data_IF_080937038600
#
_entry.id   IF_080937038600
#
_cell.length_a   1.000
_cell.length_b   1.000
_cell.length_c   1.000
_cell.angle_alpha   90.00
_cell.angle_beta   90.00
_cell.angle_gamma   90.00
#
_symmetry.space_group_name_H-M   'P 1'
#
loop_
_entity.id
_entity.type
_entity.pdbx_description
1 polymer ?
#
# COMPACT_ATOMS: atom_id res chain seq x y z
N UNK A 1 -37.57 -36.07 5.93
CA UNK A 1 -37.94 -35.27 5.09
C UNK A 1 -37.89 -34.20 4.97
N UNK A 2 -36.76 -33.13 4.78
CA UNK A 2 -36.84 -31.57 5.08
C UNK A 2 -36.89 -30.71 3.70
N UNK A 3 -37.84 -30.21 4.16
CA UNK A 3 -37.89 -29.12 2.82
C UNK A 3 -37.02 -27.65 2.99
N UNK A 4 -36.21 -28.25 1.81
CA UNK A 4 -35.43 -27.11 1.57
C UNK A 4 -35.53 -26.06 0.76
N UNK A 5 -36.45 -24.92 1.52
CA UNK A 5 -37.21 -23.92 1.00
C UNK A 5 -35.51 -23.12 -0.07
N UNK A 6 -36.15 -23.23 -1.10
CA UNK A 6 -35.16 -22.24 -2.11
C UNK A 6 -35.89 -20.90 -1.91
N UNK A 7 -34.75 -19.76 -0.97
CA UNK A 7 -35.17 -18.61 -1.52
C UNK A 7 -35.02 -18.35 -2.96
N UNK A 8 -35.73 -17.53 -3.79
CA UNK A 8 -35.57 -16.93 -5.24
C UNK A 8 -34.72 -16.14 -5.14
N UNK A 9 -33.45 -16.87 -6.09
CA UNK A 9 -32.67 -15.57 -6.29
C UNK A 9 -33.09 -13.91 -6.79
N UNK A 10 -33.24 -12.92 -6.12
CA UNK A 10 -34.08 -11.58 -6.71
C UNK A 10 -33.61 -11.79 -7.79
N UNK A 11 -33.76 -11.91 -9.10
CA UNK A 11 -33.13 -11.25 -10.38
C UNK A 11 -33.43 -9.89 -10.22
N UNK A 12 -32.25 -9.23 -9.62
CA UNK A 12 -32.71 -7.50 -10.09
C UNK A 12 -32.75 -7.03 -11.47
N UNK A 13 -33.29 -6.89 -11.89
CA UNK A 13 -33.89 -6.52 -13.34
C UNK A 13 -32.70 -5.05 -12.86
N UNK A 14 -31.88 -5.62 -13.78
CA UNK A 14 -30.58 -4.52 -14.01
C UNK A 14 -31.57 -3.57 -15.27
N UNK A 15 -31.93 -2.25 -14.86
CA UNK A 15 -32.62 -1.11 -15.55
C UNK A 15 -31.44 -0.97 -16.53
N UNK A 16 -31.43 -1.08 -17.74
CA UNK A 16 -30.39 -0.69 -18.53
C UNK A 16 -29.85 0.70 -18.71
N UNK A 17 -29.22 0.87 -17.83
CA UNK A 17 -28.66 2.47 -17.56
C UNK A 17 -28.37 3.16 -18.50
N UNK A 18 -28.34 4.04 -18.89
CA UNK A 18 -28.03 5.06 -20.07
C UNK A 18 -26.38 4.76 -20.65
N UNK A 19 -26.51 5.06 -21.79
CA UNK A 19 -25.35 4.99 -22.59
C UNK A 19 -24.46 5.92 -22.65
N UNK A 20 -23.21 5.91 -22.05
CA UNK A 20 -22.43 6.94 -22.35
C UNK A 20 -21.33 7.11 -23.33
N UNK A 21 -21.01 8.25 -24.02
CA UNK A 21 -19.65 8.00 -25.03
C UNK A 21 -18.28 8.22 -23.84
N UNK A 22 -17.57 7.72 -24.42
CA UNK A 22 -16.18 8.21 -24.28
C UNK A 22 -15.20 8.51 -25.94
N UNK A 23 -14.56 9.96 -25.70
CA UNK A 23 -14.02 10.00 -26.23
C UNK A 23 -12.30 10.26 -26.14
N UNK A 24 -11.69 9.44 -26.86
CA UNK A 24 -10.11 8.95 -26.48
C UNK A 24 -10.27 7.44 -26.08
N UNK A 25 -9.12 6.22 -26.32
CA UNK A 25 -8.57 5.38 -26.62
C UNK A 25 -7.43 5.04 -25.76
N UNK A 26 -7.41 6.40 -25.29
CA UNK A 26 -5.92 5.79 -24.31
C UNK A 26 -6.18 5.23 -22.97
N UNK A 27 -5.66 4.83 -22.19
CA UNK A 27 -5.14 4.07 -20.84
C UNK A 27 -6.41 4.45 -19.65
N UNK A 28 -6.87 6.06 -19.78
CA UNK A 28 -7.78 6.69 -18.94
C UNK A 28 -9.15 6.28 -19.40
N UNK A 29 -9.36 6.37 -20.38
CA UNK A 29 -10.42 6.07 -21.41
C UNK A 29 -11.15 4.95 -21.16
N UNK A 30 -9.68 3.78 -21.86
CA UNK A 30 -10.33 2.20 -21.95
C UNK A 30 -10.52 2.18 -19.80
N UNK A 31 -10.11 2.10 -18.95
CA UNK A 31 -10.08 1.82 -17.54
C UNK A 31 -11.03 2.55 -16.93
N UNK A 32 -11.48 3.51 -17.79
CA UNK A 32 -13.18 4.44 -17.26
C UNK A 32 -14.30 3.42 -17.53
N UNK A 33 -13.95 3.41 -19.16
CA UNK A 33 -14.70 2.71 -20.09
C UNK A 33 -15.49 0.90 -19.39
N UNK A 34 -14.15 0.01 -19.33
CA UNK A 34 -13.93 -0.66 -17.86
C UNK A 34 -14.95 -0.67 -16.74
N UNK A 35 -15.07 0.12 -15.75
CA UNK A 35 -14.96 0.39 -14.53
C UNK A 35 -16.88 0.64 -15.09
N UNK A 36 -17.25 1.51 -15.96
CA UNK A 36 -19.01 1.83 -16.34
C UNK A 36 -19.22 0.62 -17.13
N UNK A 37 -18.86 -0.17 -17.50
CA UNK A 37 -19.48 -1.70 -18.48
C UNK A 37 -19.56 -2.05 -16.54
N UNK A 38 -18.36 -2.90 -15.94
CA UNK A 38 -18.29 -3.22 -14.84
C UNK A 38 -19.46 -3.09 -13.82
N UNK A 39 -20.35 -1.55 -13.52
CA UNK A 39 -21.36 -1.07 -13.02
C UNK A 39 -22.76 -0.88 -13.55
N UNK A 40 -22.65 -1.71 -14.93
CA UNK A 40 -23.92 -1.75 -15.78
C UNK A 40 -24.69 -0.48 -16.71
N UNK A 41 -23.19 0.24 -17.14
CA UNK A 41 -23.55 1.35 -18.06
C UNK A 41 -23.22 0.86 -19.36
N UNK A 42 -24.01 0.83 -20.72
CA UNK A 42 -23.33 1.13 -22.48
C UNK A 42 -22.23 1.86 -22.01
N UNK A 43 -21.26 1.72 -22.61
CA UNK A 43 -20.09 2.62 -23.28
C UNK A 43 -19.96 2.27 -24.52
N UNK A 44 -19.34 3.64 -25.22
CA UNK A 44 -19.71 3.84 -26.52
C UNK A 44 -18.14 4.70 -26.48
N UNK A 45 -17.58 4.12 -27.04
CA UNK A 45 -16.23 5.06 -27.76
C UNK A 45 -16.17 5.59 -29.05
N UNK A 46 -15.73 6.67 -29.32
CA UNK A 46 -15.83 7.66 -29.90
C UNK A 46 -14.06 7.49 -30.86
N UNK A 47 -13.70 7.10 -31.77
CA UNK A 47 -12.62 6.86 -32.49
C UNK A 47 -12.73 7.77 -33.90
N UNK A 48 -11.01 8.16 -33.85
CA UNK A 48 -11.05 8.69 -35.55
C UNK A 48 -10.92 7.58 -36.51
N UNK A 49 -10.59 6.16 -35.69
CA UNK A 49 -10.42 4.78 -36.73
C UNK A 49 -11.10 3.71 -35.38
N UNK A 50 -12.31 3.53 -36.47
CA UNK A 50 -13.38 2.39 -35.51
C UNK A 50 -12.72 1.48 -35.51
N UNK A 51 -11.90 1.15 -36.69
CA UNK A 51 -11.35 -0.65 -36.65
C UNK A 51 -9.87 -0.92 -35.65
N UNK A 52 -9.37 0.01 -35.42
CA UNK A 52 -8.71 -0.64 -34.28
C UNK A 52 -8.91 -0.58 -32.90
N UNK A 53 -9.91 -1.17 -32.59
CA UNK A 53 -10.51 -1.76 -31.40
C UNK A 53 -9.77 -2.69 -30.20
N UNK A 54 -8.55 -3.22 -30.69
CA UNK A 54 -8.22 -4.58 -30.47
C UNK A 54 -7.47 -4.26 -28.86
N UNK A 55 -7.82 -3.29 -28.19
CA UNK A 55 -7.35 -2.54 -26.93
C UNK A 55 -8.46 -2.50 -26.24
N UNK A 56 -9.42 -2.07 -26.21
CA UNK A 56 -10.89 -1.71 -25.94
C UNK A 56 -11.58 -3.07 -25.25
N UNK A 57 -12.50 -2.75 -24.28
CA UNK A 57 -13.05 -3.65 -23.49
C UNK A 57 -14.03 -4.63 -24.60
N UNK A 58 -14.38 -5.14 -24.58
CA UNK A 58 -14.91 -6.54 -25.60
C UNK A 58 -16.56 -6.35 -25.59
N UNK A 59 -17.16 -5.52 -24.56
CA UNK A 59 -18.31 -5.02 -24.52
C UNK A 59 -19.23 -4.05 -24.91
N UNK A 60 -17.94 -2.96 -25.04
CA UNK A 60 -17.67 -1.87 -25.77
C UNK A 60 -18.22 -1.63 -26.96
N UNK A 61 -19.03 -0.62 -27.34
CA UNK A 61 -19.19 -0.53 -29.13
C UNK A 61 -18.43 0.73 -29.57
N UNK A 62 -17.61 0.59 -30.50
CA UNK A 62 -17.21 1.41 -30.99
C UNK A 62 -17.35 2.32 -32.46
N UNK A 63 -17.31 3.29 -32.47
CA UNK A 63 -18.01 4.06 -33.52
C UNK A 63 -17.16 5.35 -33.98
N UNK A 64 -17.45 6.25 -34.99
CA UNK A 64 -16.78 7.72 -35.29
C UNK A 64 -17.28 8.14 -33.90
N UNK A 65 -16.70 9.47 -34.17
CA UNK A 65 -17.06 10.51 -33.05
C UNK A 65 -18.19 11.02 -32.94
N UNK A 66 -18.92 11.35 -34.45
CA UNK A 66 -20.28 11.52 -34.66
C UNK A 66 -21.39 10.69 -33.97
N UNK A 67 -21.43 9.58 -34.69
CA UNK A 67 -22.23 8.46 -34.39
C UNK A 67 -21.89 7.95 -33.29
N UNK A 68 -21.06 7.88 -32.16
CA UNK A 68 -21.15 7.73 -30.95
C UNK A 68 -21.94 8.91 -29.71
N UNK A 69 -21.34 9.91 -30.09
CA UNK A 69 -21.96 11.14 -29.40
C UNK A 69 -23.41 11.33 -29.81
N UNK A 70 -24.13 10.74 -30.93
CA UNK A 70 -25.33 10.51 -30.95
C UNK A 70 -26.26 9.53 -30.47
N UNK A 71 -25.68 8.96 -29.87
CA UNK A 71 -26.47 7.37 -29.05
C UNK A 71 -26.25 7.98 -27.88
N UNK A 72 -25.55 9.01 -27.44
CA UNK A 72 -25.44 9.24 -26.10
C UNK A 72 -25.85 10.54 -25.36
N UNK A 73 -25.98 10.29 -23.99
CA UNK A 73 -26.59 12.09 -23.32
C UNK A 73 -25.23 12.50 -22.62
N UNK A 74 -24.51 11.54 -22.37
CA UNK A 74 -23.03 12.06 -21.75
C UNK A 74 -22.42 11.75 -22.43
N UNK A 75 -21.07 12.91 -22.61
CA UNK A 75 -20.14 12.96 -23.74
C UNK A 75 -18.96 12.68 -22.64
N UNK A 76 -17.86 11.42 -22.32
CA UNK A 76 -16.79 12.07 -21.83
C UNK A 76 -15.19 12.48 -22.57
N UNK A 77 -15.11 13.76 -21.83
CA UNK A 77 -13.62 13.83 -23.28
C UNK A 77 -12.68 13.52 -22.34
N UNK A 78 -12.02 12.07 -22.76
CA UNK A 78 -10.67 11.62 -22.43
C UNK A 78 -9.56 11.89 -23.19
N UNK A 79 -9.29 12.83 -23.63
CA UNK A 79 -8.12 13.11 -24.82
C UNK A 79 -7.52 14.68 -24.11
N UNK A 80 -5.95 15.23 -24.04
CA UNK A 80 -5.83 16.46 -23.59
C UNK A 80 -6.31 17.45 -24.68
N UNK A 81 -6.31 18.60 -23.99
CA UNK A 81 -6.17 19.83 -24.07
C UNK A 81 -6.10 19.99 -25.78
N UNK A 82 -4.77 20.07 -25.72
CA UNK A 82 -4.30 20.47 -27.09
C UNK A 82 -5.00 19.77 -28.64
N UNK A 83 -5.45 18.49 -28.20
CA UNK A 83 -6.44 17.95 -29.28
C UNK A 83 -8.38 18.03 -29.37
N UNK A 84 -8.41 19.34 -28.83
CA UNK A 84 -10.00 19.71 -28.50
C UNK A 84 -10.54 20.43 -30.29
N UNK A 85 -9.70 20.55 -30.98
CA UNK A 85 -9.78 20.98 -31.79
C UNK A 85 -11.51 20.11 -33.24
N UNK A 86 -11.25 18.87 -32.59
CA UNK A 86 -12.05 18.01 -33.25
C UNK A 86 -13.82 17.94 -32.60
N UNK A 87 -14.02 18.64 -31.63
CA UNK A 87 -15.15 18.81 -30.68
C UNK A 87 -15.45 20.01 -32.10
N UNK A 88 -15.14 21.60 -32.18
CA UNK A 88 -15.52 22.05 -32.81
C UNK A 88 -16.53 21.87 -34.52
N UNK A 89 -16.23 20.74 -34.84
CA UNK A 89 -17.05 19.88 -35.82
C UNK A 89 -17.88 19.16 -35.33
N UNK A 90 -18.33 19.07 -34.23
CA UNK A 90 -19.19 18.61 -33.29
C UNK A 90 -20.08 19.22 -33.04
N UNK A 91 -20.15 19.75 -32.80
CA UNK A 91 -20.67 21.13 -31.63
C UNK A 91 -22.62 21.23 -31.81
N UNK A 92 -22.94 21.00 -33.49
CA UNK A 92 -24.50 20.57 -33.68
C UNK A 92 -25.26 18.93 -32.60
N UNK A 93 -24.01 18.30 -32.90
CA UNK A 93 -24.15 17.13 -31.86
C UNK A 93 -24.52 17.35 -30.96
N UNK A 94 -23.76 17.57 -30.21
CA UNK A 94 -23.30 17.92 -28.98
C UNK A 94 -23.95 18.92 -27.94
N UNK A 95 -24.93 19.56 -28.69
CA UNK A 95 -26.60 20.54 -28.46
C UNK A 95 -26.79 19.98 -27.32
N UNK A 96 -26.96 20.12 -26.07
CA UNK A 96 -27.81 19.95 -25.10
C UNK A 96 -27.75 18.28 -24.38
N UNK A 97 -26.22 18.56 -24.95
CA UNK A 97 -25.73 17.10 -23.73
C UNK A 97 -24.50 17.39 -22.61
N UNK A 98 -24.39 16.53 -22.09
CA UNK A 98 -23.37 16.80 -20.38
C UNK A 98 -22.23 16.51 -21.32
N UNK A 99 -21.01 17.47 -21.18
CA UNK A 99 -19.79 16.97 -21.51
C UNK A 99 -18.50 16.95 -20.12
N UNK A 100 -18.43 15.94 -19.89
CA UNK A 100 -17.66 15.69 -18.84
C UNK A 100 -16.10 15.73 -19.25
N UNK A 101 -15.52 16.69 -18.92
CA UNK A 101 -13.83 16.82 -19.02
C UNK A 101 -13.23 15.84 -17.83
N UNK A 102 -12.25 15.20 -18.21
CA UNK A 102 -11.27 14.63 -17.07
C UNK A 102 -9.28 15.04 -17.38
N UNK A 103 -9.03 15.84 -18.31
CA UNK A 103 -8.15 16.60 -18.38
C UNK A 103 -6.99 17.08 -17.46
N UNK A 104 -5.91 16.70 -17.67
CA UNK A 104 -5.32 17.57 -16.80
C UNK A 104 -4.06 18.57 -17.17
N UNK A 105 -3.53 19.39 -17.02
CA UNK A 105 -2.36 19.85 -17.66
C UNK A 105 -0.95 19.69 -17.12
N UNK A 106 0.18 18.94 -18.14
CA UNK A 106 1.58 18.79 -17.18
C UNK A 106 1.72 19.58 -16.54
N UNK A 107 2.01 21.49 -16.56
CA UNK A 107 2.01 22.14 -15.24
C UNK A 107 1.08 22.86 -14.76
N UNK A 108 1.29 23.16 -13.72
CA UNK A 108 0.70 23.42 -12.99
C UNK A 108 0.59 25.21 -13.22
N UNK A 109 -0.66 26.07 -13.63
CA UNK A 109 -0.88 27.35 -14.18
C UNK A 109 -0.41 27.15 -15.62
N UNK A 110 -0.15 26.08 -16.86
CA UNK A 110 -0.01 25.99 -17.86
C UNK A 110 -0.93 26.94 -18.89
N UNK A 111 -1.96 27.24 -18.72
CA UNK A 111 -2.86 27.74 -19.31
C UNK A 111 -3.25 29.31 -18.61
N UNK A 112 -4.08 30.43 -18.99
CA UNK A 112 -4.83 31.24 -17.92
C UNK A 112 -6.39 30.83 -17.42
N UNK A 113 -6.97 29.59 -18.15
CA UNK A 113 -8.19 29.30 -18.12
C UNK A 113 -7.93 27.98 -17.78
N UNK A 114 -9.37 27.50 -17.09
CA UNK A 114 -8.88 25.97 -16.90
C UNK A 114 -9.10 25.24 -18.14
N UNK A 115 -8.72 23.79 -18.29
CA UNK A 115 -9.30 22.89 -19.74
C UNK A 115 -10.68 22.61 -19.80
N UNK A 116 -11.71 22.61 -18.62
CA UNK A 116 -12.97 22.71 -18.44
C UNK A 116 -13.78 24.18 -18.99
N UNK A 117 -13.70 25.08 -18.42
CA UNK A 117 -14.04 26.72 -19.31
C UNK A 117 -13.58 26.61 -20.93
N UNK A 118 -12.10 26.40 -21.21
CA UNK A 118 -12.00 26.13 -22.40
C UNK A 118 -12.77 25.11 -23.66
N UNK A 119 -13.39 23.94 -22.95
CA UNK A 119 -14.59 23.37 -23.58
C UNK A 119 -15.61 23.64 -23.18
N UNK A 120 -15.78 24.65 -22.36
CA UNK A 120 -17.17 25.76 -22.61
C UNK A 120 -17.22 26.46 -23.24
N UNK A 121 -16.13 27.19 -23.77
CA UNK A 121 -15.96 28.02 -25.46
C UNK A 121 -16.26 27.61 -26.26
N UNK A 122 -15.68 26.23 -26.30
CA UNK A 122 -15.89 25.22 -28.09
C UNK A 122 -17.08 24.91 -27.95
N UNK A 123 -17.84 24.73 -27.04
CA UNK A 123 -19.12 24.03 -27.15
C UNK A 123 -19.86 24.45 -26.20
N UNK A 124 -20.44 25.88 -26.85
CA UNK A 124 -21.38 26.61 -26.10
C UNK A 124 -22.43 26.34 -25.37
N UNK A 125 -23.02 25.49 -26.47
CA UNK A 125 -24.60 24.67 -26.60
C UNK A 125 -24.67 23.41 -25.42
N UNK A 126 -23.84 22.87 -24.91
CA UNK A 126 -23.35 21.68 -24.26
C UNK A 126 -22.95 22.16 -22.47
N UNK A 127 -23.50 21.15 -21.62
CA UNK A 127 -23.18 21.59 -20.70
C UNK A 127 -21.42 20.81 -19.75
N UNK A 128 -20.91 21.97 -19.51
CA UNK A 128 -19.57 21.10 -19.69
C UNK A 128 -19.58 21.08 -17.98
N UNK A 129 -18.85 19.99 -17.68
CA UNK A 129 -18.65 19.22 -16.28
C UNK A 129 -17.12 18.77 -15.93
N UNK A 130 -16.73 19.42 -15.10
CA UNK A 130 -15.21 19.25 -14.60
C UNK A 130 -15.62 17.99 -13.62
N UNK A 131 -14.82 16.48 -13.76
CA UNK A 131 -14.55 15.24 -13.20
C UNK A 131 -13.73 14.73 -13.79
N UNK A 132 -13.29 13.50 -12.81
CA UNK A 132 -12.41 12.44 -12.80
C UNK A 132 -10.95 12.66 -12.64
N UNK A 133 -10.47 13.97 -13.12
CA UNK A 133 -9.00 14.56 -13.18
C UNK A 133 -7.90 13.97 -11.81
N UNK A 134 -8.46 13.88 -11.44
CA UNK A 134 -7.95 13.30 -9.93
C UNK A 134 -7.68 12.06 -9.50
N UNK A 135 -8.29 11.38 -10.50
CA UNK A 135 -8.10 9.63 -10.26
C UNK A 135 -7.18 9.54 -11.37
N UNK A 136 -6.63 7.99 -11.24
CA UNK A 136 -5.36 7.34 -12.06
C UNK A 136 -6.07 6.62 -13.12
N UNK A 137 -5.50 5.97 -13.97
CA UNK A 137 -6.45 4.96 -14.93
C UNK A 137 -5.73 3.71 -14.01
N UNK A 138 -4.93 3.37 -13.38
CA UNK A 138 -4.50 2.33 -12.49
C UNK A 138 -5.46 2.01 -11.34
N UNK A 139 -6.06 3.21 -10.62
CA UNK A 139 -6.96 3.34 -9.49
C UNK A 139 -8.43 2.58 -10.20
N UNK A 140 -8.30 2.62 -11.08
CA UNK A 140 -9.82 2.65 -11.75
C UNK A 140 -9.85 0.90 -12.47
N UNK A 141 -8.65 0.30 -12.44
CA UNK A 141 -8.47 -1.00 -12.76
C UNK A 141 -8.13 -1.78 -11.55
N UNK A 142 -7.47 -1.46 -11.20
CA UNK A 142 -6.96 -2.44 -9.99
C UNK A 142 -8.37 -2.09 -9.00
N UNK A 143 -9.30 -1.92 -8.66
CA UNK A 143 -10.07 -1.24 -7.50
C UNK A 143 -9.35 -0.98 -6.36
N UNK A 144 -8.30 -0.93 -6.25
CA UNK A 144 -7.43 -0.75 -4.92
C UNK A 144 -8.50 -0.14 -3.71
N UNK A 145 -8.66 -0.58 -2.59
CA UNK A 145 -8.73 -0.04 -1.41
C UNK A 145 -7.67 1.51 -0.92
N UNK A 146 -6.57 1.87 -1.64
CA UNK A 146 -4.86 2.54 -1.72
C UNK A 146 -5.38 3.98 -2.26
N UNK A 147 -6.00 4.04 -3.48
CA UNK A 147 -6.63 5.33 -4.31
C UNK A 147 -7.18 5.78 -4.12
N UNK A 148 -7.08 7.46 -3.91
CA UNK A 148 -7.66 8.52 -3.65
C UNK A 148 -9.04 8.21 -4.30
N UNK A 149 -10.21 7.70 -3.65
CA UNK A 149 -11.72 7.49 -3.71
C UNK A 149 -12.25 8.26 -4.20
N UNK A 150 -11.84 10.07 -3.61
CA UNK A 150 -12.37 11.14 -3.92
C UNK A 150 -12.30 11.56 -5.65
N UNK A 151 -13.90 12.06 -5.91
CA UNK A 151 -14.20 12.86 -7.20
C UNK A 151 -14.04 13.74 -7.24
N UNK A 152 -13.22 14.93 -7.38
CA UNK A 152 -14.20 16.38 -7.22
C UNK A 152 -14.94 16.87 -8.83
N UNK A 153 -16.10 17.47 -8.45
CA UNK A 153 -17.20 17.65 -9.47
C UNK A 153 -17.24 18.83 -9.39
N UNK A 154 -17.03 19.90 -10.82
CA UNK A 154 -17.66 21.02 -10.62
C UNK A 154 -18.56 21.38 -11.80
N UNK A 155 -19.65 22.17 -12.29
CA UNK A 155 -20.12 22.58 -13.07
C UNK A 155 -21.23 23.57 -12.94
N UNK A 156 -21.59 24.80 -13.36
CA UNK A 156 -22.58 25.56 -13.72
C UNK A 156 -24.02 24.84 -13.48
N UNK A 157 -24.12 23.86 -14.06
CA UNK A 157 -25.99 23.52 -13.85
C UNK A 157 -25.45 21.92 -12.75
N UNK A 158 -26.92 22.49 -11.78
CA UNK A 158 -26.52 21.27 -10.74
C UNK A 158 -27.59 20.32 -11.18
N UNK A 159 -28.12 20.31 -12.44
CA UNK A 159 -28.57 18.57 -12.66
C UNK A 159 -27.73 18.17 -13.38
N UNK A 160 -27.00 18.35 -14.38
CA UNK A 160 -25.76 17.60 -15.23
C UNK A 160 -24.56 17.56 -14.20
N UNK A 161 -24.33 18.06 -12.72
CA UNK A 161 -23.56 17.67 -12.21
C UNK A 161 -23.72 17.07 -10.92
N UNK A 162 -24.61 16.83 -10.78
CA UNK A 162 -25.85 15.15 -9.82
C UNK A 162 -25.39 14.48 -10.52
N UNK A 163 -26.19 14.40 -11.61
CA UNK A 163 -26.13 13.38 -12.97
C UNK A 163 -24.56 12.30 -12.68
N UNK A 164 -23.72 13.44 -13.06
CA UNK A 164 -22.08 12.70 -13.05
C UNK A 164 -21.70 12.72 -11.91
N UNK A 165 -22.40 12.98 -10.81
CA UNK A 165 -22.17 12.68 -8.86
C UNK A 165 -22.42 10.94 -8.91
N UNK A 166 -23.82 11.40 -9.55
CA UNK A 166 -24.89 9.78 -9.23
C UNK A 166 -23.96 8.74 -10.52
N UNK A 167 -23.01 9.08 -11.34
CA UNK A 167 -22.20 8.17 -11.90
C UNK A 167 -20.77 7.64 -11.28
N UNK A 168 -20.60 8.35 -10.51
CA UNK A 168 -19.43 8.60 -10.13
C UNK A 168 -19.46 7.59 -8.50
N UNK A 169 -20.47 7.66 -8.06
CA UNK A 169 -20.99 6.86 -6.64
C UNK A 169 -21.24 5.51 -7.60
N UNK A 170 -22.30 5.22 -8.71
CA UNK A 170 -22.47 4.25 -9.03
C UNK A 170 -20.87 3.19 -9.39
N UNK A 171 -20.14 3.97 -9.48
CA UNK A 171 -18.66 3.03 -10.25
C UNK A 171 -17.68 2.99 -8.77
N UNK A 172 -18.33 3.10 -7.80
CA UNK A 172 -17.77 2.73 -6.29
C UNK A 172 -16.91 3.95 -6.12
N UNK A 173 -16.81 5.27 -6.97
CA UNK A 173 -15.94 6.50 -6.34
C UNK A 173 -16.55 7.27 -5.06
N UNK A 174 -16.21 8.14 -4.34
CA UNK A 174 -17.07 9.07 -3.37
C UNK A 174 -16.66 10.68 -4.22
N UNK A 175 -18.09 11.23 -5.08
CA UNK A 175 -18.20 12.30 -5.40
C UNK A 175 -18.00 13.35 -4.69
N UNK A 176 -17.11 14.43 -4.87
CA UNK A 176 -17.36 15.90 -4.30
C UNK A 176 -17.52 16.78 -4.79
N UNK A 177 -18.79 17.41 -4.70
CA UNK A 177 -19.07 18.93 -5.46
C UNK A 177 -18.10 20.37 -4.51
N UNK A 178 -17.51 20.73 -5.68
CA UNK A 178 -16.70 21.62 -5.55
C UNK A 178 -17.19 23.15 -6.21
N UNK A 179 -18.72 22.92 -6.60
CA UNK A 179 -19.52 24.44 -6.71
C UNK A 179 -19.58 24.65 -8.22
N UNK A 180 -19.47 25.69 -8.42
CA UNK A 180 -19.21 26.14 -9.99
C UNK A 180 -17.73 25.92 -10.90
N UNK A 181 -17.97 26.25 -12.26
CA UNK A 181 -17.30 25.59 -13.10
C UNK A 181 -16.17 26.39 -13.22
N UNK A 182 -15.80 27.87 -12.52
CA UNK A 182 -14.84 28.24 -12.68
C UNK A 182 -13.67 27.59 -11.60
N UNK A 183 -14.49 26.81 -10.38
CA UNK A 183 -13.32 25.98 -9.55
C UNK A 183 -12.58 24.62 -10.23
N UNK A 184 -13.06 24.29 -11.53
CA UNK A 184 -12.06 23.65 -12.34
C UNK A 184 -10.73 23.84 -12.44
N UNK A 185 -10.05 25.18 -12.48
CA UNK A 185 -9.04 25.85 -12.43
C UNK A 185 -8.23 25.39 -11.14
N UNK A 186 -8.54 25.60 -9.98
CA UNK A 186 -7.72 25.41 -8.61
C UNK A 186 -8.10 23.07 -8.77
N UNK A 187 -8.90 22.77 -8.99
CA UNK A 187 -9.05 21.26 -9.22
C UNK A 187 -8.06 20.95 -9.96
N UNK A 188 -7.49 21.35 -11.14
CA UNK A 188 -6.93 20.83 -12.19
C UNK A 188 -5.33 21.19 -12.16
N UNK A 189 -4.96 22.39 -11.20
CA UNK A 189 -3.95 22.93 -10.41
C UNK A 189 -3.66 21.80 -9.22
N UNK A 190 -4.99 20.99 -8.62
CA UNK A 190 -4.89 20.26 -7.26
C UNK A 190 -3.47 19.23 -7.30
N UNK A 191 -2.22 19.84 -6.60
CA UNK A 191 -1.28 19.08 -6.24
C UNK A 191 -1.81 17.57 -6.00
N UNK A 192 -1.44 16.59 -7.57
CA UNK A 192 -1.33 14.94 -7.46
C UNK A 192 -0.43 14.88 -6.73
N UNK A 193 -0.36 14.33 -5.44
CA UNK A 193 0.42 13.77 -4.85
C UNK A 193 1.32 12.29 -5.36
N UNK A 194 2.71 12.52 -5.42
CA UNK A 194 3.54 11.65 -6.09
C UNK A 194 3.71 10.31 -4.93
N UNK A 195 3.06 8.91 -5.41
CA UNK A 195 3.36 8.06 -4.02
C UNK A 195 2.43 8.52 -2.90
N UNK A 196 1.78 9.07 -2.57
CA UNK A 196 1.09 9.31 -1.39
C UNK A 196 1.14 8.29 -0.25
N UNK A 197 0.40 6.87 -0.60
CA UNK A 197 0.95 5.58 0.61
C UNK A 197 2.40 5.19 0.58
N UNK A 198 3.24 5.68 -0.04
CA UNK A 198 4.55 5.26 0.35
C UNK A 198 5.32 6.28 1.21
N UNK A 199 4.84 7.84 1.29
CA UNK A 199 5.81 8.86 2.01
C UNK A 199 5.72 8.43 3.52
N UNK A 200 4.96 7.79 4.10
CA UNK A 200 5.03 7.68 5.38
C UNK A 200 5.78 6.18 5.34
N UNK A 201 5.73 5.02 5.02
CA UNK A 201 7.43 4.12 4.90
C UNK A 201 8.62 4.88 4.52
N UNK A 202 8.68 5.58 2.91
CA UNK A 202 9.83 6.28 3.15
C UNK A 202 10.24 6.86 4.34
N UNK A 203 9.71 7.92 4.85
CA UNK A 203 10.19 8.85 5.49
C UNK A 203 10.36 7.81 7.03
N UNK A 204 9.90 6.88 7.37
CA UNK A 204 10.25 5.86 8.35
C UNK A 204 11.14 5.38 8.27
N UNK A 205 11.47 4.93 6.99
CA UNK A 205 13.04 3.92 6.71
C UNK A 205 14.26 4.91 6.81
N UNK A 206 13.53 6.14 5.91
CA UNK A 206 15.04 7.00 5.91
C UNK A 206 15.74 7.62 7.36
N UNK A 207 14.28 7.46 8.71
CA UNK A 207 14.63 8.08 9.60
C UNK A 207 15.48 7.58 10.64
N UNK A 208 14.90 5.68 10.30
CA UNK A 208 15.54 4.88 10.91
C UNK A 208 16.97 4.31 10.47
N UNK A 209 17.21 4.66 9.24
CA UNK A 209 18.80 4.33 8.32
C UNK A 209 19.70 5.19 8.97
N UNK A 210 18.77 6.76 9.22
CA UNK A 210 20.01 7.85 9.77
C UNK A 210 19.96 7.39 11.06
N UNK A 211 19.35 7.11 12.17
CA UNK A 211 19.34 6.78 13.08
C UNK A 211 20.33 5.56 13.61
N UNK A 212 20.47 4.84 13.25
CA UNK A 212 20.96 3.35 13.19
C UNK A 212 22.36 3.44 12.17
N UNK A 213 22.58 4.61 11.38
CA UNK A 213 23.61 5.05 10.59
C UNK A 213 24.42 5.96 12.10
N UNK A 214 23.94 6.41 12.40
CA UNK A 214 24.40 7.71 13.38
C UNK A 214 24.98 6.95 14.78
N UNK A 215 24.29 5.89 15.26
CA UNK A 215 24.51 5.06 16.25
C UNK A 215 25.86 4.39 15.93
N UNK A 216 25.76 3.52 14.69
CA UNK A 216 27.04 2.70 14.08
C UNK A 216 28.45 3.89 14.32
N UNK A 217 28.38 4.86 13.41
CA UNK A 217 29.28 5.66 13.26
C UNK A 217 29.81 6.28 14.85
N UNK A 218 28.95 6.33 15.81
CA UNK A 218 29.27 6.83 17.16
C UNK A 218 30.20 5.60 17.78
N UNK A 219 29.28 4.25 17.96
CA UNK A 219 29.81 3.25 18.50
C UNK A 219 30.95 3.05 17.99
N UNK A 220 31.19 2.54 16.53
CA UNK A 220 32.09 1.94 15.95
C UNK A 220 33.59 2.84 15.03
N UNK A 221 32.98 4.41 14.75
CA UNK A 221 33.89 5.10 14.23
C UNK A 221 34.81 5.72 15.44
N UNK A 222 33.94 6.61 15.93
CA UNK A 222 34.20 7.49 17.35
C UNK A 222 34.94 6.84 18.19
N UNK A 223 34.16 5.57 18.86
CA UNK A 223 34.58 5.51 19.84
C UNK A 223 36.14 4.69 19.45
N UNK A 224 36.40 4.08 18.18
CA UNK A 224 37.58 3.18 18.01
C UNK A 224 38.76 4.85 17.64
N UNK A 225 38.56 5.94 17.30
CA UNK A 225 39.22 7.10 17.10
C UNK A 225 39.65 8.22 18.40
N UNK A 226 38.73 8.06 19.50
CA UNK A 226 39.13 8.10 20.90
C UNK A 226 40.70 7.18 21.39
N UNK A 227 40.51 5.75 20.73
CA UNK A 227 42.03 4.68 21.07
C UNK A 227 42.67 4.64 20.01
N UNK A 228 42.67 6.17 18.97
CA UNK A 228 43.84 6.12 18.02
C UNK A 228 43.98 4.84 16.81
N UNK A 229 42.71 4.25 16.99
CA UNK A 229 42.53 2.92 15.94
C UNK A 229 41.87 3.31 14.77
N UNK A 230 42.44 3.37 13.42
CA UNK A 230 41.77 3.84 12.44
C UNK A 230 41.05 2.86 12.06
N UNK A 231 39.58 3.13 12.10
CA UNK A 231 38.08 2.33 11.29
C UNK A 231 37.96 2.17 10.48
N UNK A 232 38.32 3.71 9.36
CA UNK A 232 37.58 4.02 8.11
C UNK A 232 37.25 3.42 6.99
N UNK A 233 38.06 2.58 7.05
CA UNK A 233 37.86 1.26 5.78
C UNK A 233 36.47 0.37 6.26
N UNK A 234 35.61 0.69 7.25
CA UNK A 234 34.57 -0.26 8.06
C UNK A 234 33.08 0.43 7.09
N UNK A 235 33.27 2.22 6.01
CA UNK A 235 32.24 3.17 6.55
C UNK A 235 31.58 2.32 5.47
N UNK A 236 32.53 1.82 4.16
CA UNK A 236 31.71 1.71 2.87
C UNK A 236 30.96 0.24 2.70
N UNK A 237 31.48 -1.03 3.44
CA UNK A 237 30.52 -2.18 3.19
C UNK A 237 29.91 -2.57 4.81
N UNK A 238 30.95 -2.82 5.82
CA UNK A 238 30.84 -3.43 6.72
C UNK A 238 29.63 -2.51 8.05
N UNK A 239 29.53 -0.83 8.11
CA UNK A 239 29.01 -0.58 8.42
C UNK A 239 27.16 -0.42 7.90
N UNK A 240 27.01 -0.28 6.46
CA UNK A 240 25.84 -1.07 5.66
C UNK A 240 25.45 -1.89 5.80
N UNK A 241 26.19 -3.22 6.01
CA UNK A 241 25.57 -4.38 6.25
C UNK A 241 25.29 -5.01 7.10
N UNK A 242 25.68 -4.10 8.77
CA UNK A 242 25.27 -4.02 9.82
C UNK A 242 23.84 -3.23 9.73
N UNK A 243 23.66 -2.40 8.97
CA UNK A 243 22.37 -1.00 9.07
C UNK A 243 21.43 -1.83 8.46
N UNK A 244 21.18 -2.20 7.24
CA UNK A 244 20.49 -2.84 6.44
C UNK A 244 19.59 -3.65 7.28
N UNK A 245 20.22 -4.90 7.91
CA UNK A 245 19.42 -5.84 8.48
C UNK A 245 18.54 -5.64 9.67
N UNK A 246 19.29 -4.63 10.44
CA UNK A 246 18.73 -3.74 11.49
C UNK A 246 17.29 -3.09 10.92
N UNK A 247 17.77 -2.20 10.38
CA UNK A 247 16.87 -1.12 9.58
C UNK A 247 15.12 -2.29 8.84
N UNK A 248 15.90 -3.55 8.31
CA UNK A 248 15.22 -4.32 8.07
C UNK A 248 14.21 -5.20 8.63
N UNK A 249 14.67 -5.75 9.94
CA UNK A 249 13.73 -6.23 11.04
C UNK A 249 12.92 -5.44 11.64
N UNK A 250 13.42 -4.61 12.32
CA UNK A 250 12.61 -3.13 12.68
C UNK A 250 11.12 -2.68 12.11
N UNK A 251 11.67 -2.53 10.50
CA UNK A 251 10.41 -2.24 9.87
C UNK A 251 9.17 -3.18 9.50
N UNK A 252 10.04 -4.57 9.35
CA UNK A 252 9.16 -5.95 9.27
C UNK A 252 8.26 -6.11 10.64
N UNK A 253 8.67 -5.54 12.04
CA UNK A 253 8.52 -5.65 13.19
C UNK A 253 7.23 -4.70 12.84
N UNK A 254 7.41 -3.11 12.31
CA UNK A 254 6.54 -2.43 12.44
C UNK A 254 5.53 -2.26 11.13
N UNK A 255 5.37 -3.40 10.49
CA UNK A 255 4.52 -3.63 9.36
C UNK A 255 3.32 -4.53 10.50
N UNK A 256 3.80 -5.63 11.87
CA UNK A 256 2.57 -6.08 12.33
C UNK A 256 2.42 -5.50 13.84
N UNK A 257 2.82 -4.30 14.30
CA UNK A 257 2.49 -3.66 15.47
C UNK A 257 0.98 -3.22 15.10
N UNK A 258 0.69 -2.49 14.15
CA UNK A 258 -0.88 -1.77 13.95
C UNK A 258 -1.46 -2.98 14.64
N UNK A 259 -1.32 -4.28 13.76
CA UNK A 259 -2.27 -5.07 13.51
C UNK A 259 -2.62 -5.74 15.21
N UNK A 260 -1.60 -5.83 16.12
CA UNK A 260 -1.53 -6.12 17.48
C UNK A 260 -2.49 -4.86 17.93
N UNK A 261 -1.99 -3.58 17.73
CA UNK A 261 -2.87 -2.26 18.58
C UNK A 261 -4.05 -2.44 18.24
N UNK A 262 -4.63 -2.81 16.98
CA UNK A 262 -5.93 -2.57 16.47
C UNK A 262 -6.78 -3.90 17.39
N UNK A 263 -5.95 -4.97 18.19
CA UNK A 263 -6.96 -6.28 18.74
C UNK A 263 -6.77 -5.64 19.95
N UNK A 264 -5.68 -5.05 20.80
CA UNK A 264 -5.75 -4.56 21.99
C UNK A 264 -6.88 -3.53 22.01
N UNK A 265 -7.03 -2.41 21.37
CA UNK A 265 -8.21 -1.87 21.38
C UNK A 265 -9.18 -2.36 21.24
N UNK A 266 -9.99 -3.15 20.00
CA UNK A 266 -10.30 -3.65 20.01
C UNK A 266 -11.59 -4.81 21.34
N UNK A 267 -10.08 -5.06 21.83
CA UNK A 267 -10.51 -5.92 23.40
C UNK A 267 -11.01 -4.79 24.26
N UNK A 268 -10.13 -3.64 24.48
CA UNK A 268 -10.42 -2.60 25.07
C UNK A 268 -12.06 -1.92 24.95
N UNK A 269 -12.11 -1.83 23.47
CA UNK A 269 -13.64 -0.79 22.98
C UNK A 269 -14.99 -2.13 23.63
N UNK A 270 -14.80 -3.62 23.21
CA UNK A 270 -15.77 -4.00 22.81
C UNK A 270 -16.37 -4.41 21.85
N UNK A 271 -16.17 -3.41 20.83
CA UNK A 271 -16.87 -3.60 19.75
C UNK A 271 -15.86 -3.43 18.39
N UNK A 272 -16.60 -3.81 17.57
CA UNK A 272 -15.85 -3.88 15.93
C UNK A 272 -16.32 -2.50 14.61
N UNK A 273 -17.13 -2.07 15.63
CA UNK A 273 -18.38 -0.40 14.56
C UNK A 273 -17.74 0.74 15.11
N UNK A 274 -16.76 0.85 16.18
CA UNK A 274 -15.76 1.85 16.48
C UNK A 274 -14.65 2.23 15.21
N UNK A 275 -14.54 2.96 14.88
CA UNK A 275 -13.69 3.65 13.88
C UNK A 275 -12.28 3.34 14.66
N UNK A 276 -11.25 3.39 14.28
CA UNK A 276 -9.73 3.20 15.14
C UNK A 276 -8.95 4.71 14.84
N UNK A 277 -8.28 5.40 15.69
CA UNK A 277 -7.64 6.56 15.62
C UNK A 277 -6.98 6.98 14.42
N UNK A 278 -6.80 7.98 13.62
CA UNK A 278 -6.40 8.16 12.69
C UNK A 278 -5.24 8.09 12.21
N UNK A 279 -4.15 8.05 12.99
CA UNK A 279 -2.91 7.76 13.39
C UNK A 279 -2.62 5.96 12.66
N UNK A 280 -3.27 5.33 13.40
CA UNK A 280 -3.29 3.40 13.12
C UNK A 280 -3.94 3.43 12.26
N UNK A 281 -5.07 4.46 11.84
CA UNK A 281 -5.69 3.81 10.16
C UNK A 281 -4.69 4.20 9.35
N UNK A 282 -4.25 4.96 8.94
CA UNK A 282 -3.40 5.36 8.56
C UNK A 282 -1.66 4.79 8.32
N UNK A 283 -1.56 4.11 9.78
CA UNK A 283 -0.36 2.98 9.44
C UNK A 283 -0.77 1.69 8.90
N UNK A 284 -2.02 0.93 9.36
CA UNK A 284 -2.35 0.22 8.55
C UNK A 284 -2.78 0.17 7.34
N UNK A 285 -2.89 1.62 6.82
CA UNK A 285 -2.89 1.14 4.99
C UNK A 285 -1.43 1.52 4.44
N UNK A 286 -0.64 1.70 4.70
CA UNK A 286 0.64 1.43 4.37
C UNK A 286 1.62 0.63 4.83
N UNK A 287 0.87 -0.90 5.55
CA UNK A 287 1.46 -1.64 5.90
C UNK A 287 2.96 -2.48 4.80
N UNK A 288 1.57 -2.96 3.70
CA UNK A 288 1.87 -3.21 2.20
C UNK A 288 3.66 -3.04 2.06
N UNK A 289 3.41 -1.32 2.05
CA UNK A 289 4.55 -0.01 1.33
C UNK A 289 5.90 -0.54 2.75
N UNK A 290 5.70 -0.77 3.40
CA UNK A 290 6.50 -0.20 4.59
C UNK A 290 6.98 -1.94 4.31
N UNK A 291 6.41 -3.27 4.53
CA UNK A 291 7.05 -4.66 3.86
C UNK A 291 8.00 -4.69 2.82
N UNK A 292 7.31 -4.02 1.72
CA UNK A 292 8.28 -3.78 0.67
C UNK A 292 9.54 -3.01 0.42
N UNK A 293 9.45 -2.17 1.30
CA UNK A 293 10.73 -1.76 1.58
C UNK A 293 11.18 -2.19 2.72
N UNK A 294 11.10 -3.03 3.70
CA UNK A 294 11.61 -3.96 4.79
C UNK A 294 12.42 -4.77 4.21
N UNK A 295 11.60 -6.03 3.17
CA UNK A 295 12.31 -6.28 2.14
C UNK A 295 13.35 -6.05 1.18
N UNK A 296 12.91 -5.00 0.46
CA UNK A 296 14.31 -4.29 -0.24
C UNK A 296 15.50 -4.32 0.86
N UNK A 297 15.49 -3.83 1.71
CA UNK A 297 16.79 -3.74 2.80
C UNK A 297 17.40 -4.92 2.83
N UNK A 298 16.47 -6.18 3.11
CA UNK A 298 16.71 -7.82 3.43
C UNK A 298 17.53 -8.27 2.31
N UNK A 299 16.98 -8.05 0.98
CA UNK A 299 17.66 -8.10 -0.32
C UNK A 299 19.15 -7.11 -0.25
N UNK A 300 19.28 -5.96 0.20
CA UNK A 300 20.30 -5.62 0.45
C UNK A 300 21.18 -6.32 1.42
N UNK A 301 20.86 -6.06 2.41
CA UNK A 301 21.85 -7.33 3.29
C UNK A 301 22.41 -8.62 2.73
N UNK A 302 21.37 -9.55 2.19
CA UNK A 302 21.88 -10.48 1.53
C UNK A 302 23.15 -10.42 0.49
N UNK A 303 22.99 -9.55 -0.24
CA UNK A 303 23.96 -9.04 -1.62
C UNK A 303 25.37 -8.80 -0.43
N UNK A 304 25.21 -7.47 0.14
CA UNK A 304 26.75 -7.08 1.15
C UNK A 304 27.25 -8.43 1.87
N UNK A 305 26.18 -9.08 2.37
CA UNK A 305 26.89 -10.55 3.22
C UNK A 305 27.20 -11.50 2.15
N UNK A 306 27.09 -11.60 1.03
CA UNK A 306 27.87 -12.44 -0.10
C UNK A 306 29.15 -11.90 -0.66
N UNK A 307 28.44 -10.20 -0.60
CA UNK A 307 30.12 -9.64 -1.28
C UNK A 307 31.49 -9.49 0.28
N UNK A 308 31.52 -9.50 1.16
CA UNK A 308 32.11 -9.33 2.14
C UNK A 308 33.24 -10.46 2.37
N UNK A 309 33.13 -11.84 2.22
CA UNK A 309 34.17 -12.93 2.43
C UNK A 309 34.81 -12.67 0.79
N UNK A 310 34.01 -12.39 -0.08
CA UNK A 310 35.17 -11.87 -1.56
C UNK A 310 35.82 -10.86 -1.56
N UNK A 311 35.69 -9.94 -0.40
CA UNK A 311 36.23 -8.67 -0.52
C UNK A 311 37.43 -8.44 0.38
N UNK A 312 36.77 -9.10 1.66
CA UNK A 312 38.13 -9.43 2.87
C UNK A 312 38.95 -10.58 2.30
N UNK A 313 38.84 -11.12 1.40
CA UNK A 313 39.77 -12.22 1.21
C UNK A 313 39.72 -13.47 2.00
N UNK A 314 38.88 -14.07 2.13
CA UNK A 314 39.29 -15.59 2.64
C UNK A 314 41.66 -15.26 2.72
N UNK A 315 41.72 -15.22 1.57
CA UNK A 315 43.24 -15.07 1.03
C UNK A 315 44.33 -14.79 2.25
N UNK A 316 43.75 -13.25 2.68
CA UNK A 316 44.91 -12.89 3.55
C UNK A 316 44.62 -12.68 4.79
N UNK A 317 43.81 -13.19 5.50
CA UNK A 317 43.27 -13.23 6.91
C UNK A 317 43.38 -14.85 7.05
N UNK A 318 43.06 -15.93 6.10
CA UNK A 318 43.10 -17.46 6.13
C UNK A 318 44.16 -17.85 5.99
N UNK A 319 45.34 -17.20 5.12
CA UNK A 319 46.71 -17.77 4.57
C UNK A 319 47.44 -17.04 6.15
N UNK A 320 47.59 -15.86 6.31
CA UNK A 320 48.07 -15.20 7.58
C UNK A 320 47.61 -16.36 9.06
N UNK A 321 46.19 -16.77 9.10
CA UNK A 321 46.12 -17.52 10.33
C UNK A 321 46.49 -19.13 10.26
N UNK A 322 46.44 -19.37 8.86
CA UNK A 322 47.30 -20.67 8.60
C UNK A 322 48.52 -20.63 8.77
N UNK A 323 49.36 -19.24 8.36
CA UNK A 323 50.72 -19.30 8.71
C UNK A 323 51.01 -19.37 9.95
N UNK A 324 51.10 -18.44 10.88
CA UNK A 324 50.52 -18.52 11.62
C UNK A 324 50.56 -19.94 13.03
N UNK A 325 49.73 -20.82 13.00
CA UNK A 325 49.34 -21.95 13.54
C UNK A 325 50.15 -22.99 12.39
N UNK A 326 50.44 -23.18 11.76
CA UNK A 326 51.73 -23.72 11.60
C UNK A 326 53.05 -23.31 12.02
N UNK A 327 53.33 -22.30 11.99
CA UNK A 327 54.69 -21.32 12.87
C UNK A 327 54.45 -22.04 13.92
N UNK A 328 53.30 -22.09 14.93
CA UNK A 328 53.02 -22.06 16.35
C UNK A 328 53.01 -24.21 16.50
N UNK A 329 52.90 -24.69 15.21
CA UNK A 329 52.91 -26.27 15.68
C UNK A 329 51.27 -26.65 16.35
N UNK A 330 50.58 -25.86 16.15
CA UNK A 330 49.36 -25.99 16.94
C UNK A 330 48.48 -26.78 16.15
N UNK A 331 47.85 -27.98 16.32
CA UNK A 331 46.54 -28.63 15.79
C UNK A 331 45.51 -27.87 15.52
N UNK A 332 44.60 -27.29 14.39
CA UNK A 332 43.35 -27.01 14.25
C UNK A 332 42.06 -27.64 15.08
N UNK A 333 42.10 -27.14 16.56
CA UNK A 333 40.63 -27.91 16.78
C UNK A 333 39.42 -27.05 16.43
N UNK A 334 38.87 -28.02 16.04
CA UNK A 334 37.40 -27.77 15.40
C UNK A 334 36.25 -27.77 16.69
N UNK A 335 36.49 -26.62 16.95
CA UNK A 335 35.10 -26.28 17.43
C UNK A 335 33.31 -25.80 17.56
N UNK A 336 32.89 -27.43 17.55
CA UNK A 336 31.31 -27.78 17.28
C UNK A 336 30.86 -27.03 17.33
N UNK A 337 30.43 -26.32 18.90
CA UNK A 337 29.72 -25.46 19.25
C UNK A 337 29.49 -24.18 18.32
N UNK A 338 30.68 -23.14 18.10
CA UNK A 338 30.82 -22.55 16.83
C UNK A 338 30.07 -23.15 16.05
N UNK A 339 30.72 -24.23 15.12
CA UNK A 339 29.74 -23.90 14.19
C UNK A 339 28.54 -24.50 13.78
N UNK A 340 28.09 -24.96 14.69
CA UNK A 340 26.26 -25.29 15.05
C UNK A 340 25.77 -24.06 15.24
N UNK A 341 26.54 -23.44 15.59
CA UNK A 341 25.97 -21.96 16.30
C UNK A 341 25.66 -21.25 14.71
N UNK A 342 27.10 -20.78 13.86
CA UNK A 342 27.26 -20.61 12.94
C UNK A 342 26.14 -20.98 11.59
N UNK A 343 25.76 -22.12 11.52
CA UNK A 343 25.05 -23.04 10.60
C UNK A 343 23.18 -22.73 10.88
N UNK A 344 22.99 -22.91 12.32
CA UNK A 344 21.75 -22.63 12.95
C UNK A 344 21.76 -21.45 12.41
N UNK A 345 22.33 -20.04 12.66
CA UNK A 345 21.77 -18.75 12.02
C UNK A 345 21.60 -18.26 11.16
N UNK A 346 22.69 -19.28 9.96
CA UNK A 346 22.82 -18.77 8.64
C UNK A 346 21.59 -19.52 8.04
N UNK A 347 21.03 -20.38 8.50
CA UNK A 347 19.62 -21.78 7.90
C UNK A 347 18.46 -20.61 8.73
N UNK A 348 18.08 -20.13 9.86
CA UNK A 348 17.13 -19.30 10.05
C UNK A 348 17.02 -18.25 8.82
N UNK A 349 18.43 -17.41 8.95
CA UNK A 349 18.83 -16.24 8.06
C UNK A 349 18.07 -16.94 6.49
N UNK A 350 18.69 -17.42 6.00
CA UNK A 350 18.16 -18.28 4.52
C UNK A 350 16.62 -18.40 4.67
N UNK A 351 15.70 -19.52 5.52
CA UNK A 351 14.94 -20.09 5.70
C UNK A 351 13.82 -18.74 5.53
N UNK A 352 13.82 -17.51 6.88
CA UNK A 352 13.31 -16.58 6.54
C UNK A 352 13.45 -15.15 5.92
N UNK A 353 14.34 -15.24 4.74
CA UNK A 353 14.56 -14.47 3.78
C UNK A 353 13.65 -15.32 2.35
N UNK A 354 13.28 -16.60 2.42
CA UNK A 354 12.97 -17.41 1.17
C UNK A 354 11.38 -16.82 1.48
N UNK A 355 10.49 -16.85 2.94
CA UNK A 355 9.41 -17.11 3.16
C UNK A 355 8.95 -15.16 3.24
N UNK A 356 10.20 -14.54 3.55
CA UNK A 356 9.94 -13.12 3.09
C UNK A 356 9.64 -12.46 1.79
N UNK A 357 10.49 -13.30 0.69
CA UNK A 357 10.35 -13.07 -0.67
C UNK A 357 8.71 -13.65 -1.27
N UNK A 358 8.40 -14.81 -0.42
CA UNK A 358 7.05 -15.46 -0.66
C UNK A 358 5.92 -14.03 -0.22
N UNK A 359 5.66 -13.25 0.40
CA UNK A 359 5.36 -11.85 1.28
C UNK A 359 5.57 -11.28 0.03
N UNK A 360 6.52 -10.99 -0.60
CA UNK A 360 6.45 -9.76 -1.63
C UNK A 360 6.02 -10.13 -3.05
N UNK A 361 6.53 -11.33 -3.21
CA UNK A 361 5.74 -11.94 -4.45
C UNK A 361 3.78 -11.95 -4.13
N UNK A 362 3.34 -12.72 -3.25
CA UNK A 362 1.94 -12.12 -2.85
C UNK A 362 1.83 -10.82 -2.83
N UNK A 363 2.21 -9.68 -2.00
CA UNK A 363 1.88 -8.45 -2.27
C UNK A 363 2.12 -7.70 -3.68
N UNK A 364 2.68 -8.38 -4.86
CA UNK A 364 2.35 -7.70 -6.19
C UNK A 364 0.65 -7.86 -6.40
N UNK A 365 -0.05 -6.67 -7.11
CA UNK A 365 -1.05 -6.62 -7.64
C UNK A 365 -1.62 -7.75 -8.39
N UNK A 366 -0.82 -8.14 -9.64
CA UNK A 366 -0.83 -9.50 -10.10
C UNK A 366 -1.07 -10.73 -9.67
N UNK A 367 -0.50 -11.12 -8.08
CA UNK A 367 -0.73 -11.92 -7.50
C UNK A 367 -1.14 -11.69 -7.02
N UNK A 368 -1.46 -10.44 -6.28
CA UNK A 368 -2.62 -10.67 -5.29
C UNK A 368 -4.43 -10.55 -5.47
N UNK A 369 -4.45 -10.48 -7.13
CA UNK A 369 -5.64 -10.84 -7.45
C UNK A 369 -6.47 -12.53 -8.37
N UNK A 370 -4.79 -13.09 -8.49
CA UNK A 370 -5.06 -13.81 -8.54
C UNK A 370 -5.79 -15.34 -7.62
N UNK A 371 -5.25 -14.82 -6.28
CA UNK A 371 -5.46 -15.28 -5.13
C UNK A 371 -6.52 -15.47 -4.50
N UNK A 372 -7.15 -16.09 -3.93
CA UNK A 372 -8.27 -15.98 -3.19
C UNK A 372 -8.04 -15.30 -1.84
N UNK A 373 -9.14 -14.78 -0.91
CA UNK A 373 -8.79 -13.91 0.31
C UNK A 373 -8.14 -14.63 0.96
N UNK A 374 -8.87 -16.13 0.96
CA UNK A 374 -8.68 -16.42 2.57
C UNK A 374 -7.05 -17.46 2.48
N UNK A 375 -6.85 -17.46 1.41
CA UNK A 375 -4.98 -18.04 0.87
C UNK A 375 -4.20 -16.47 1.23
N UNK A 376 -4.87 -15.75 0.34
CA UNK A 376 -3.58 -14.25 0.90
C UNK A 376 -3.71 -14.09 2.20
N UNK A 377 -4.79 -14.30 3.26
CA UNK A 377 -4.92 -13.88 4.28
C UNK A 377 -3.80 -14.76 4.92
N UNK A 378 -3.98 -16.00 4.64
CA UNK A 378 -2.95 -17.02 5.31
C UNK A 378 -1.61 -16.46 5.33
N UNK A 379 -0.91 -16.25 3.70
CA UNK A 379 -0.15 -16.10 3.34
C UNK A 379 0.21 -14.63 4.16
N UNK A 380 -0.28 -13.90 4.26
CA UNK A 380 0.05 -12.25 5.10
C UNK A 380 -0.06 -12.12 6.67
N UNK A 381 -0.93 -13.13 6.99
CA UNK A 381 -0.92 -13.32 8.39
C UNK A 381 0.09 -14.18 9.34
N UNK A 382 -0.28 -15.71 8.61
CA UNK A 382 0.23 -16.74 9.39
C UNK A 382 1.81 -16.67 9.15
N UNK A 383 2.06 -17.04 7.62
CA UNK A 383 2.94 -16.95 6.96
C UNK A 383 4.22 -16.04 7.58
N UNK A 384 3.70 -14.58 7.77
CA UNK A 384 4.05 -13.41 7.55
C UNK A 384 4.37 -13.53 9.50
N UNK A 385 3.82 -13.92 10.24
CA UNK A 385 4.29 -14.53 11.86
C UNK A 385 5.83 -15.32 11.51
N UNK A 386 5.57 -15.99 11.35
CA UNK A 386 6.90 -17.10 11.09
C UNK A 386 7.78 -16.26 10.37
N UNK A 387 7.74 -16.19 9.32
CA UNK A 387 8.87 -14.80 8.84
C UNK A 387 9.23 -14.18 10.05
N UNK A 388 8.65 -13.93 10.80
CA UNK A 388 8.93 -12.23 11.56
C UNK A 388 9.90 -13.19 12.81
N UNK A 389 8.91 -14.47 12.83
CA UNK A 389 9.89 -15.01 14.07
C UNK A 389 11.36 -15.94 13.60
N UNK A 390 11.36 -16.10 12.44
CA UNK A 390 12.50 -16.57 12.17
C UNK A 390 13.41 -15.96 11.37
N UNK A 391 13.41 -14.26 11.45
CA UNK A 391 14.13 -13.07 10.86
C UNK A 391 14.79 -12.76 12.46
N UNK A 392 13.68 -12.95 13.48
CA UNK A 392 14.11 -12.72 15.01
C UNK A 392 14.96 -13.85 15.58
N UNK A 393 14.79 -15.16 14.91
CA UNK A 393 15.40 -16.30 15.80
C UNK A 393 16.63 -16.37 15.33
N UNK A 394 16.70 -15.91 13.59
CA UNK A 394 18.31 -15.27 13.48
C UNK A 394 19.16 -14.35 13.75
N UNK A 395 18.64 -13.32 14.15
CA UNK A 395 19.49 -12.03 14.93
C UNK A 395 19.44 -12.52 16.24
N UNK A 396 18.77 -13.41 17.04
CA UNK A 396 19.04 -13.94 18.43
C UNK A 396 20.38 -14.57 18.55
N UNK A 397 20.65 -15.92 17.69
CA UNK A 397 21.41 -16.90 17.59
C UNK A 397 22.56 -16.51 17.33
N UNK A 398 22.73 -15.25 16.12
CA UNK A 398 23.90 -14.67 15.82
C UNK A 398 24.56 -13.68 17.09
N UNK A 399 23.62 -13.41 17.92
CA UNK A 399 23.85 -12.29 19.33
C UNK A 399 24.42 -13.30 20.57
N UNK A 400 23.51 -14.32 20.20
CA UNK A 400 23.74 -15.32 20.96
C UNK A 400 25.02 -15.45 22.91
N UNK A 401 26.02 -15.09 21.71
CA UNK A 401 27.13 -14.99 22.84
C UNK A 401 27.62 -14.15 23.12
N UNK A 402 26.86 -12.72 23.05
CA UNK A 402 27.53 -11.59 23.14
C UNK A 402 26.38 -11.02 24.17
N UNK A 403 25.18 -11.21 24.53
CA UNK A 403 24.26 -10.33 25.09
C UNK A 403 24.84 -10.03 26.35
N UNK A 404 25.79 -10.91 27.23
CA UNK A 404 26.16 -10.70 28.58
C UNK A 404 27.60 -10.47 28.55
N UNK A 405 27.95 -10.35 27.49
CA UNK A 405 29.62 -10.13 27.79
C UNK A 405 29.64 -8.27 27.25
N UNK A 406 30.13 -7.87 28.62
CA UNK A 406 30.24 -6.34 29.37
C UNK A 406 31.02 -5.82 28.47
N UNK A 407 32.43 -6.07 28.17
CA UNK A 407 33.38 -5.99 27.03
C UNK A 407 32.67 -5.09 26.06
N UNK A 408 31.31 -5.83 25.33
CA UNK A 408 31.37 -5.54 24.03
C UNK A 408 30.53 -4.33 24.17
N UNK A 409 29.64 -3.79 25.10
CA UNK A 409 29.00 -2.63 25.71
C UNK A 409 30.33 -1.35 25.41
N UNK A 410 30.15 -0.68 24.27
CA UNK A 410 31.10 0.48 24.44
C UNK A 410 29.98 1.86 25.20
N UNK A 411 30.74 2.47 25.99
CA UNK A 411 30.19 3.53 26.25
C UNK A 411 28.80 3.47 27.51
N UNK A 412 28.80 1.84 27.70
CA UNK A 412 27.48 1.37 28.41
C UNK A 412 26.06 1.42 27.15
N UNK A 413 26.32 1.60 26.17
CA UNK A 413 25.55 1.50 24.66
C UNK A 413 25.40 0.02 24.31
N UNK A 414 24.22 -0.09 24.13
CA UNK A 414 24.23 -2.05 23.79
C UNK A 414 25.14 -2.03 21.99
N UNK A 415 24.99 -3.36 21.77
CA UNK A 415 25.52 -3.45 20.29
C UNK A 415 24.02 -3.03 19.13
N UNK A 416 24.30 -2.65 18.35
CA UNK A 416 23.12 -2.35 17.12
C UNK A 416 22.23 -3.78 17.19
N UNK A 417 22.43 -4.74 17.13
CA UNK A 417 22.07 -5.97 17.01
C UNK A 417 20.93 -6.18 18.07
N UNK A 418 21.22 -5.54 19.06
CA UNK A 418 20.37 -5.92 19.97
C UNK A 418 18.93 -4.91 19.75
N UNK A 419 19.83 -3.61 19.31
CA UNK A 419 18.51 -2.69 18.93
C UNK A 419 16.99 -3.78 18.17
N UNK A 420 17.78 -3.94 16.96
CA UNK A 420 16.90 -4.42 15.80
C UNK A 420 15.95 -5.72 16.75
N UNK A 421 15.99 -6.11 17.82
CA UNK A 421 15.25 -6.99 18.51
C UNK A 421 14.29 -6.57 19.19
N UNK A 422 14.13 -4.70 19.58
CA UNK A 422 13.31 -4.62 20.17
C UNK A 422 11.92 -4.79 20.18
N UNK A 423 11.36 -4.65 18.86
CA UNK A 423 10.42 -3.72 18.15
C UNK A 423 9.77 -5.50 17.60
N UNK A 424 10.88 -6.73 16.94
CA UNK A 424 10.25 -7.60 16.94
C UNK A 424 9.77 -8.73 17.87
N UNK A 425 10.64 -8.66 18.85
CA UNK A 425 10.46 -9.28 20.19
C UNK A 425 9.21 -8.82 20.88
N UNK A 426 8.86 -7.27 20.84
CA UNK A 426 7.39 -6.92 21.44
C UNK A 426 6.09 -7.53 20.54
N UNK A 427 6.55 -7.39 19.40
CA UNK A 427 5.61 -7.66 18.60
C UNK A 427 5.19 -9.29 18.51
N UNK A 428 6.14 -9.90 18.81
CA UNK A 428 5.55 -11.41 19.06
C UNK A 428 5.49 -11.48 20.75
N UNK A 429 6.20 -10.66 21.35
CA UNK A 429 5.14 -11.54 23.22
C UNK A 429 3.72 -11.04 23.18
N UNK A 430 3.19 -9.89 22.12
CA UNK A 430 1.98 -9.16 22.66
C UNK A 430 1.20 -9.88 21.87
N UNK A 431 1.91 -11.11 20.27
CA UNK A 431 0.91 -11.63 19.82
C UNK A 431 0.68 -13.26 20.51
N UNK A 432 1.61 -13.30 21.72
CA UNK A 432 1.58 -14.56 22.11
C UNK A 432 0.69 -14.13 22.81
N UNK A 433 0.34 -13.32 23.93
CA UNK A 433 -0.75 -12.80 24.48
C UNK A 433 -1.92 -13.26 23.71
N UNK A 434 -2.05 -12.24 22.61
CA UNK A 434 -3.21 -12.41 21.91
C UNK A 434 -3.58 -13.95 21.52
N UNK A 435 -2.72 -15.07 21.44
CA UNK A 435 -3.54 -16.35 21.12
C UNK A 435 -4.30 -17.34 22.29
N UNK A 436 -3.70 -16.44 23.52
CA UNK A 436 -4.59 -17.07 24.46
C UNK A 436 -5.70 -17.36 24.68
N UNK A 437 -6.48 -18.81 24.69
CA UNK A 437 -7.88 -19.30 24.35
C UNK A 437 -8.70 -18.06 24.79
N UNK A 438 -8.68 -17.45 26.16
CA UNK A 438 -9.46 -16.54 26.85
C UNK A 438 -9.48 -15.41 26.28
N UNK A 439 -8.64 -14.78 25.78
CA UNK A 439 -8.57 -13.16 24.87
C UNK A 439 -8.87 -13.53 23.47
N UNK A 440 -8.57 -14.70 22.72
CA UNK A 440 -8.51 -15.52 21.26
C UNK A 440 -9.95 -15.08 21.14
N UNK A 441 -10.77 -16.24 22.22
CA UNK A 441 -12.18 -15.93 21.93
C UNK A 441 -12.84 -14.90 22.09
N UNK A 442 -12.59 -14.00 22.91
CA UNK A 442 -13.02 -12.82 22.91
C UNK A 442 -12.67 -11.54 21.63
N UNK A 443 -12.05 -11.70 21.40
CA UNK A 443 -11.54 -10.84 19.75
C UNK A 443 -12.75 -11.34 19.04
N UNK A 444 -12.43 -12.58 19.23
CA UNK A 444 -12.93 -13.14 17.60
C UNK A 444 -14.97 -13.50 17.81
N UNK A 445 -15.19 -12.95 19.18
CA UNK A 445 -16.73 -12.49 19.31
C UNK A 445 -17.20 -11.34 18.90
N UNK A 446 -16.34 -10.39 19.26
CA UNK A 446 -15.65 -8.68 18.87
C UNK A 446 -16.28 -8.74 17.26
N UNK A 447 -14.83 -9.65 16.59
CA UNK A 447 -14.86 -9.54 15.16
C UNK A 447 -16.16 -9.99 14.65
N UNK A 448 -17.06 -10.89 15.31
CA UNK A 448 -18.04 -11.50 14.86
C UNK A 448 -19.17 -10.65 15.12
N UNK A 449 -19.36 -9.25 15.54
CA UNK A 449 -19.84 -8.51 16.43
C UNK A 449 -20.64 -8.80 17.31
N UNK A 450 -20.17 -9.24 18.65
CA UNK A 450 -20.77 -9.26 19.94
C UNK A 450 -20.63 -8.14 20.37
N UNK A 451 -21.48 -7.30 20.82
CA UNK A 451 -21.01 -5.89 21.79
C UNK A 451 -20.97 -6.17 23.09
N UNK A 452 -20.44 -5.81 24.16
CA UNK A 452 -20.42 -5.53 25.60
C UNK A 452 -22.26 -4.57 25.39
N UNK A 453 -22.96 -5.01 26.49
CA UNK A 453 -23.86 -3.96 26.82
C UNK A 453 -23.37 -3.04 27.24
N UNK A 454 -23.43 -1.81 26.70
CA UNK A 454 -23.10 -0.31 27.35
C UNK A 454 -23.65 -0.30 28.04
N UNK A 455 -23.91 0.20 29.48
CA UNK A 455 -23.72 0.14 30.50
C UNK A 455 -25.34 1.48 30.84
N UNK A 456 -24.99 2.30 30.06
CA UNK A 456 -25.64 3.55 29.67
C UNK A 456 -27.18 3.23 28.89
N UNK A 457 -27.01 1.70 27.84
CA UNK A 457 -28.36 1.32 27.07
C UNK A 457 -29.02 0.21 28.17
N UNK A 458 -28.35 -0.23 29.28
CA UNK A 458 -28.81 -0.64 30.32
C UNK A 458 -30.09 0.00 31.49
N UNK A 459 -29.12 1.67 31.71
CA UNK A 459 -29.92 1.70 32.13
C UNK A 459 -31.12 2.90 31.17
N UNK A 460 -31.07 3.00 30.13
CA UNK A 460 -32.39 3.80 29.46
C UNK A 460 -33.51 2.54 29.34
N UNK A 461 -32.93 1.60 29.42
CA UNK A 461 -34.01 -0.01 29.30
C UNK A 461 -34.38 0.06 31.09
N UNK A 462 -33.91 -0.13 31.71
CA UNK A 462 -34.87 -0.22 33.32
C UNK A 462 -35.25 1.22 33.40
N UNK A 463 -34.69 2.25 32.71
CA UNK A 463 -35.63 3.73 32.90
C UNK A 463 -36.83 3.46 32.05
N UNK A 464 -36.82 2.70 30.77
CA UNK A 464 -37.82 2.67 29.95
C UNK A 464 -39.00 1.54 30.46
N UNK A 465 -38.88 0.65 31.10
CA UNK A 465 -39.33 0.05 32.00
C UNK A 465 -39.87 -0.05 33.41
N UNK A 466 -39.32 1.05 33.39
CA UNK A 466 -40.04 1.81 34.83
C UNK A 466 -41.20 2.78 34.70
N UNK A 467 -41.69 3.39 33.60
CA UNK A 467 -42.30 4.19 33.19
C UNK A 467 -43.75 3.38 32.61
N UNK A 468 -43.45 2.30 32.34
CA UNK A 468 -44.73 1.51 32.27
C UNK A 468 -45.15 0.92 32.99
N UNK A 469 -45.75 1.13 34.43
CA UNK A 469 -46.26 0.49 35.37
C UNK A 469 -46.95 1.41 36.61
#
# INVERSE_FOLDING_TARGET
MGTKVLIPLCSDFTEKRDSICIFGTGDFGRSLGSKLLQSGYSVIFGSRNPGDASLLPRAAEVLSHTEAAQKSSVVIVAVQRDHYGFLEELKDVLQGKILVDVSNNLKVNQYPESNAEHLAQIAPTATVVKAFNTVSAWALQSGSLDANRQVFVCSDDNKAKQQIMDIVRAIGLTPQDKGSLVAAKEIEDYPLQLYPMWRLPMYTCAGLTVLVFLYCVINDIVYNAEKKIDVSFLLMISIPNRIFPVVSLMLLGLCYLPGVFAAIIQLYRGTKYSRFPNWLDRWMLCRKQLGLVALAYAFLHAIYTLVIPIRYSVRHRGDMSIISQIKLNKTRILEKPLIWRSDTYLALGILGFFFYIVLGITSLPSVSNAVNWREFRFVQSKLGYLTLLLCTGHAMVYGWDRFLILTRYRWYMPPVYMLSLVIPCTVLVLKLLLIIPCIDNRITKIRQGWERPSSKKSEAKLKSCSVAF
#
